data_IF_020332188248
#
_entry.id   IF_020332188248
#
_cell.length_a   1.000
_cell.length_b   1.000
_cell.length_c   1.000
_cell.angle_alpha   90.00
_cell.angle_beta   90.00
_cell.angle_gamma   90.00
#
_symmetry.space_group_name_H-M   'P 1'
#
loop_
_entity.id
_entity.type
_entity.pdbx_description
1 polymer ?
#
# COMPACT_ATOMS: atom_id res chain seq x y z
N UNK A 1 -15.30 12.82 8.17
CA UNK A 1 -14.61 12.16 8.90
C UNK A 1 -13.73 11.25 7.14
N UNK A 2 -11.94 11.21 7.10
CA UNK A 2 -11.78 10.66 6.19
C UNK A 2 -11.31 9.49 6.30
N UNK A 3 -12.00 8.49 5.17
CA UNK A 3 -12.09 7.22 5.44
C UNK A 3 -10.74 6.50 5.19
N UNK A 4 -9.99 6.41 6.44
CA UNK A 4 -8.60 5.98 6.63
C UNK A 4 -8.34 4.42 6.26
N UNK A 5 -9.98 4.16 5.78
CA UNK A 5 -9.75 3.00 5.65
C UNK A 5 -9.06 2.56 3.84
N UNK A 6 -9.95 3.43 3.16
CA UNK A 6 -9.39 3.72 1.95
C UNK A 6 -8.03 4.32 1.34
N UNK A 7 -7.70 5.05 2.50
CA UNK A 7 -6.38 5.13 2.11
C UNK A 7 -5.37 3.99 2.40
N UNK A 8 -5.72 3.14 3.28
CA UNK A 8 -4.74 1.62 3.77
C UNK A 8 -5.20 0.71 2.58
N UNK A 9 -6.47 0.86 2.06
CA UNK A 9 -6.50 -0.26 0.94
C UNK A 9 -6.05 0.03 -0.41
N UNK A 10 -5.49 1.70 -1.00
CA UNK A 10 -4.82 1.92 -2.20
C UNK A 10 -3.73 1.77 -2.20
N UNK A 11 -3.66 1.14 -3.27
CA UNK A 11 -2.74 0.51 -3.85
C UNK A 11 -1.26 1.49 -3.76
N UNK A 12 0.03 1.36 -3.24
CA UNK A 12 0.68 2.21 -3.00
C UNK A 12 1.36 3.04 -4.36
N UNK A 13 1.68 4.18 -4.76
CA UNK A 13 1.83 4.82 -5.39
C UNK A 13 2.69 4.32 -6.23
N UNK A 14 2.77 4.32 -7.36
CA UNK A 14 4.02 4.18 -8.76
C UNK A 14 4.36 5.23 -9.34
N UNK A 15 5.58 5.09 -10.29
CA UNK A 15 5.99 5.74 -11.19
C UNK A 15 6.80 7.45 -10.50
N UNK A 16 6.58 8.37 -11.35
CA UNK A 16 7.47 9.38 -10.84
C UNK A 16 7.12 10.23 -9.90
N UNK A 17 5.92 9.98 -9.77
CA UNK A 17 5.06 10.24 -8.00
C UNK A 17 5.63 10.10 -7.17
N UNK A 18 6.18 8.83 -7.09
CA UNK A 18 6.24 8.08 -5.91
C UNK A 18 7.45 8.40 -5.33
N UNK A 19 8.70 8.64 -6.77
CA UNK A 19 9.76 9.32 -6.07
C UNK A 19 9.84 10.68 -6.04
N UNK A 20 8.76 11.40 -6.70
CA UNK A 20 8.42 12.77 -5.92
C UNK A 20 8.40 13.19 -4.64
N UNK A 21 7.73 12.43 -4.03
CA UNK A 21 6.68 12.15 -2.72
C UNK A 21 8.09 11.81 -1.88
N UNK A 22 8.95 10.63 -2.69
CA UNK A 22 10.39 10.24 -1.53
C UNK A 22 11.01 11.37 -1.28
N UNK A 23 11.45 11.84 -2.37
CA UNK A 23 12.28 13.22 -2.29
C UNK A 23 11.75 14.21 -1.34
N UNK A 24 10.40 14.73 -1.74
CA UNK A 24 9.91 15.78 -0.03
C UNK A 24 9.60 15.12 0.95
N UNK A 25 9.48 13.64 1.08
CA UNK A 25 9.13 13.64 2.72
C UNK A 25 11.31 13.89 3.03
N UNK A 26 12.36 13.82 2.34
CA UNK A 26 13.24 14.54 2.77
C UNK A 26 13.76 15.74 2.80
N UNK A 27 13.19 16.63 1.71
CA UNK A 27 13.73 17.82 1.41
C UNK A 27 13.06 18.65 2.64
N UNK A 28 11.41 18.13 2.69
CA UNK A 28 10.97 19.17 3.63
C UNK A 28 11.77 19.20 5.03
N UNK A 29 11.83 18.28 5.71
CA UNK A 29 12.52 18.20 7.04
C UNK A 29 13.71 18.68 7.14
N UNK A 30 14.77 18.05 6.03
CA UNK A 30 15.62 18.81 5.89
C UNK A 30 15.72 20.40 5.77
N UNK A 31 14.61 20.59 4.84
CA UNK A 31 14.09 22.44 4.55
C UNK A 31 13.52 23.39 5.93
N UNK A 32 13.16 22.78 6.68
CA UNK A 32 12.42 22.69 7.73
C UNK A 32 13.56 22.80 8.93
N UNK A 33 14.88 22.13 8.94
CA UNK A 33 15.61 22.05 10.36
C UNK A 33 16.73 23.17 9.32
N UNK A 34 16.80 23.41 7.95
CA UNK A 34 17.65 24.29 7.74
C UNK A 34 17.46 26.22 8.11
N UNK A 35 15.77 26.24 8.00
CA UNK A 35 15.57 27.20 8.70
C UNK A 35 15.45 27.59 9.66
N UNK A 36 15.25 26.49 10.90
CA UNK A 36 15.38 26.70 12.49
C UNK A 36 16.78 26.09 13.14
N UNK A 37 17.53 26.05 12.01
CA UNK A 37 19.44 26.06 12.78
C UNK A 37 19.78 27.09 13.86
N UNK A 38 18.96 27.86 14.03
CA UNK A 38 19.83 28.80 15.30
C UNK A 38 19.31 28.14 16.88
N UNK A 39 18.19 27.05 16.75
CA UNK A 39 17.37 26.90 18.23
C UNK A 39 17.59 25.20 17.98
N UNK A 40 17.89 25.04 17.32
CA UNK A 40 18.19 22.97 17.53
C UNK A 40 19.93 22.72 17.12
N UNK A 41 20.31 22.44 18.62
CA UNK A 41 21.53 22.14 18.52
C UNK A 41 21.44 20.71 19.29
N UNK A 42 21.49 19.30 18.19
CA UNK A 42 21.44 18.12 18.77
C UNK A 42 21.38 17.00 17.61
N UNK A 43 21.65 15.95 17.40
CA UNK A 43 22.00 14.96 16.70
C UNK A 43 20.32 14.04 16.51
N UNK A 44 19.55 14.80 16.40
CA UNK A 44 18.02 14.59 16.55
C UNK A 44 17.66 14.33 14.98
N UNK A 45 17.16 12.57 15.11
CA UNK A 45 16.23 12.43 14.06
C UNK A 45 14.92 12.39 13.95
N UNK A 46 14.28 13.15 15.17
CA UNK A 46 12.64 13.20 15.54
C UNK A 46 12.23 13.91 14.23
N UNK A 47 12.58 14.75 13.76
CA UNK A 47 11.76 15.77 12.69
C UNK A 47 11.31 14.68 11.27
N UNK A 48 12.05 13.50 11.28
CA UNK A 48 12.21 12.88 10.56
C UNK A 48 11.29 11.52 10.28
N UNK A 49 10.62 11.02 11.53
CA UNK A 49 10.02 9.95 11.83
C UNK A 49 8.39 10.29 11.06
N UNK A 50 8.01 11.66 11.59
CA UNK A 50 6.46 11.40 10.29
C UNK A 50 6.60 11.54 8.79
N UNK A 51 7.60 12.10 8.50
CA UNK A 51 7.78 12.07 7.04
C UNK A 51 8.02 10.12 6.49
N UNK A 52 8.44 9.29 7.35
CA UNK A 52 8.92 8.16 7.12
C UNK A 52 7.86 7.50 7.55
N UNK A 53 6.98 7.74 8.54
CA UNK A 53 5.63 6.74 8.65
C UNK A 53 4.93 7.13 7.12
N UNK A 54 4.56 9.00 7.16
CA UNK A 54 3.92 8.65 5.66
C UNK A 54 4.61 8.27 4.34
N UNK A 55 5.74 8.05 4.08
CA UNK A 55 6.25 7.06 3.67
C UNK A 55 5.96 5.69 3.66
N UNK A 56 6.35 5.18 4.18
CA UNK A 56 5.66 3.76 4.77
C UNK A 56 4.08 3.57 4.44
N UNK A 57 3.14 4.55 4.31
CA UNK A 57 2.12 4.45 4.39
C UNK A 57 1.62 4.49 2.76
N UNK A 58 2.41 5.81 2.09
CA UNK A 58 2.00 6.34 0.94
C UNK A 58 2.58 5.60 -0.07
N UNK A 59 3.86 5.34 0.21
CA UNK A 59 5.05 4.29 -0.63
C UNK A 59 5.18 2.81 -0.86
N UNK A 60 5.88 2.20 -2.11
CA UNK A 60 6.25 1.13 -1.41
C UNK A 60 6.85 0.98 -0.67
N UNK A 61 7.32 -0.91 0.03
CA UNK A 61 7.90 -0.49 1.24
C UNK A 61 9.43 -0.48 1.05
N UNK A 62 9.95 -0.36 -0.20
CA UNK A 62 11.82 -0.25 -0.29
C UNK A 62 12.34 1.10 -0.49
N UNK A 63 10.62 2.17 -1.78
CA UNK A 63 11.35 3.72 -1.34
C UNK A 63 11.11 4.11 0.03
N UNK A 64 10.15 3.55 1.35
CA UNK A 64 10.26 3.80 2.59
C UNK A 64 11.40 3.66 2.80
N UNK A 65 11.74 2.88 2.76
CA UNK A 65 13.43 2.90 3.42
C UNK A 65 14.40 3.69 2.60
N UNK A 66 14.92 3.72 1.21
CA UNK A 66 14.97 4.79 0.60
C UNK A 66 15.28 6.29 1.42
N UNK A 67 14.18 6.40 1.65
CA UNK A 67 13.55 7.74 2.44
C UNK A 67 14.76 7.90 3.88
N UNK A 68 14.24 6.76 4.55
CA UNK A 68 14.90 6.38 5.66
C UNK A 68 16.28 6.61 5.44
N UNK A 69 17.45 5.55 4.54
CA UNK A 69 18.33 5.81 4.03
C UNK A 69 19.21 7.52 3.87
N UNK A 70 18.47 7.90 2.97
CA UNK A 70 18.40 9.35 2.10
C UNK A 70 18.59 10.12 3.04
N UNK A 71 17.75 10.26 4.22
CA UNK A 71 17.86 11.23 5.41
C UNK A 71 18.66 10.88 6.33
N UNK A 72 19.64 9.82 6.72
CA UNK A 72 20.67 9.58 7.33
C UNK A 72 21.67 10.16 6.94
N UNK A 73 21.95 9.59 5.25
CA UNK A 73 23.19 10.69 4.42
C UNK A 73 23.02 12.16 4.40
N UNK A 74 21.77 12.19 4.12
CA UNK A 74 22.12 13.81 4.06
C UNK A 74 22.07 14.49 5.69
N UNK A 75 21.84 14.01 6.45
CA UNK A 75 22.61 14.09 8.06
C UNK A 75 23.67 14.00 7.91
N UNK A 76 24.18 12.97 7.70
CA UNK A 76 25.18 12.18 7.87
C UNK A 76 26.42 13.44 7.01
N UNK A 77 25.95 13.81 5.65
CA UNK A 77 26.76 14.96 4.82
C UNK A 77 26.49 16.23 5.13
N UNK A 78 25.55 16.42 6.06
CA UNK A 78 25.47 17.85 6.45
C UNK A 78 26.70 18.29 7.69
N UNK A 79 26.22 17.25 8.59
CA UNK A 79 27.07 17.07 9.95
C UNK A 79 29.09 17.01 9.96
N UNK A 80 29.38 16.17 8.51
CA UNK A 80 30.83 16.13 8.29
C UNK A 80 31.10 16.87 8.29
N UNK A 81 31.05 17.96 8.15
CA UNK A 81 31.78 19.22 8.69
C UNK A 81 32.12 19.62 10.04
N UNK A 82 31.37 19.26 10.87
CA UNK A 82 31.93 19.80 11.80
C UNK A 82 32.42 18.66 13.11
N UNK A 83 33.98 18.63 13.26
CA UNK A 83 34.65 17.89 13.48
C UNK A 83 34.67 17.19 15.15
N UNK A 84 33.68 17.47 15.63
CA UNK A 84 33.77 17.38 17.46
C UNK A 84 33.89 15.98 17.38
N UNK A 85 34.79 14.65 17.91
CA UNK A 85 34.41 13.40 18.28
C UNK A 85 32.94 13.30 18.96
N UNK A 86 32.22 14.04 19.95
CA UNK A 86 31.39 13.55 20.87
C UNK A 86 30.24 13.86 19.68
N UNK A 87 29.92 14.89 18.52
CA UNK A 87 28.78 14.73 18.02
C UNK A 87 28.83 13.41 16.82
N UNK A 88 29.96 13.09 16.87
CA UNK A 88 29.83 11.73 15.86
C UNK A 88 29.63 10.67 16.48
N UNK A 89 29.69 10.31 17.81
CA UNK A 89 29.26 9.17 18.47
C UNK A 89 27.78 9.34 18.43
N UNK A 90 27.40 10.33 18.88
CA UNK A 90 26.09 11.37 19.22
C UNK A 90 25.29 10.44 18.05
N UNK A 91 25.45 10.82 16.46
CA UNK A 91 25.10 11.39 15.51
C UNK A 91 24.94 9.52 14.97
N UNK A 92 26.07 8.34 15.03
CA UNK A 92 25.82 7.28 14.78
C UNK A 92 24.95 6.52 15.87
N UNK A 93 24.48 6.49 17.04
CA UNK A 93 23.70 5.74 17.91
C UNK A 93 22.39 6.87 17.49
N UNK A 94 22.44 7.49 17.35
CA UNK A 94 20.49 8.43 16.93
C UNK A 94 20.48 7.93 15.51
N UNK A 95 21.78 7.93 14.04
CA UNK A 95 20.88 7.20 12.98
C UNK A 95 20.84 6.06 13.36
N UNK A 96 21.19 4.98 14.65
CA UNK A 96 21.13 3.67 14.37
C UNK A 96 19.77 3.29 15.02
N UNK A 97 19.44 4.60 16.75
CA UNK A 97 18.13 4.35 16.61
C UNK A 97 16.84 4.54 15.56
N UNK A 98 17.48 5.41 14.88
CA UNK A 98 16.44 6.38 13.65
C UNK A 98 15.98 4.88 12.96
N UNK A 99 17.28 4.73 12.15
CA UNK A 99 17.11 3.64 11.28
C UNK A 99 16.24 2.12 11.70
N UNK A 100 16.64 1.77 13.03
CA UNK A 100 15.40 0.74 13.65
C UNK A 100 14.43 0.63 13.82
N UNK A 101 13.68 1.85 14.09
CA UNK A 101 12.23 2.71 14.55
C UNK A 101 11.71 2.86 12.91
N UNK A 102 12.57 3.38 12.20
CA UNK A 102 12.01 3.41 10.79
C UNK A 102 11.77 1.76 10.41
N UNK A 103 12.60 0.85 10.34
CA UNK A 103 12.16 -0.46 10.23
C UNK A 103 11.39 -1.00 10.51
N UNK A 104 10.91 -1.01 12.18
CA UNK A 104 9.60 -1.83 12.76
C UNK A 104 8.51 -0.81 12.06
N UNK A 105 8.94 0.08 11.90
CA UNK A 105 7.88 0.89 11.48
C UNK A 105 7.01 0.72 9.79
N UNK A 106 8.24 0.28 8.95
CA UNK A 106 7.84 0.19 7.97
C UNK A 106 7.24 -1.37 8.02
N UNK A 107 8.03 -2.13 8.86
CA UNK A 107 7.80 -3.83 8.96
C UNK A 107 6.03 -3.99 9.44
N UNK A 108 5.41 -2.96 10.47
CA UNK A 108 4.26 -2.95 10.64
C UNK A 108 3.24 -2.33 9.81
N UNK A 109 3.65 -1.83 8.95
CA UNK A 109 3.15 -1.10 7.87
C UNK A 109 2.97 -2.68 6.66
N UNK A 110 4.14 -2.85 6.39
CA UNK A 110 4.35 -4.51 5.61
C UNK A 110 3.18 -5.50 5.65
N UNK A 111 2.87 -6.03 7.16
CA UNK A 111 2.35 -6.71 7.77
C UNK A 111 0.86 -6.40 7.90
N UNK A 112 0.55 -5.40 8.10
CA UNK A 112 -0.85 -4.30 8.13
C UNK A 112 -1.57 -4.77 6.91
N UNK A 113 -0.44 -4.24 6.02
CA UNK A 113 -1.10 -4.76 4.37
C UNK A 113 -1.06 -6.15 3.92
N UNK A 114 -0.54 -6.79 4.62
CA UNK A 114 -0.37 -8.28 4.66
C UNK A 114 -1.69 -8.99 4.65
N UNK A 115 -1.92 -8.51 6.14
CA UNK A 115 -2.97 -9.30 7.01
C UNK A 115 -4.53 -8.80 6.10
N UNK A 116 -4.87 -7.36 6.02
CA UNK A 116 -6.06 -6.78 5.04
C UNK A 116 -5.69 -7.43 3.29
N UNK A 117 -4.38 -7.77 3.03
CA UNK A 117 -4.38 -8.44 1.67
C UNK A 117 -5.39 -9.71 1.84
N UNK A 118 -4.97 -10.48 2.87
CA UNK A 118 -5.25 -12.26 3.29
C UNK A 118 -6.82 -12.51 3.80
N UNK A 119 -7.66 -11.42 4.78
CA UNK A 119 -8.39 -11.08 4.90
C UNK A 119 -9.45 -11.00 3.76
N UNK A 120 -9.50 -9.61 2.85
CA UNK A 120 -10.15 -9.56 1.79
C UNK A 120 -10.04 -10.79 0.99
N UNK A 121 -8.97 -11.67 0.29
CA UNK A 121 -8.82 -12.95 -0.28
C UNK A 121 -9.64 -14.28 0.85
N UNK A 122 -9.52 -13.97 2.12
CA UNK A 122 -10.64 -14.68 2.82
C UNK A 122 -12.10 -14.13 2.61
N UNK A 123 -12.54 -13.32 2.69
CA UNK A 123 -13.64 -12.78 2.47
C UNK A 123 -14.49 -12.83 1.57
N UNK A 124 -13.55 -13.50 0.54
CA UNK A 124 -14.15 -13.62 -0.98
C UNK A 124 -14.14 -15.70 -1.16
N UNK A 125 -13.97 -16.39 0.06
CA UNK A 125 -14.06 -17.41 -0.03
C UNK A 125 -15.03 -17.91 0.70
N UNK A 126 -15.52 -16.57 2.00
CA UNK A 126 -16.45 -17.37 2.95
C UNK A 126 -17.53 -16.51 2.92
N UNK A 127 -17.31 -15.80 2.48
CA UNK A 127 -18.95 -15.11 1.40
C UNK A 127 -19.25 -16.43 0.81
N UNK A 128 -20.37 -17.04 1.48
CA UNK A 128 -21.64 -17.38 0.89
C UNK A 128 -22.58 -16.76 0.37
N UNK A 129 -22.07 -15.32 0.03
CA UNK A 129 -22.51 -14.39 -0.19
C UNK A 129 -22.75 -14.06 -1.74
N UNK A 130 -24.07 -15.03 -1.99
CA UNK A 130 -23.90 -14.96 -4.22
C UNK A 130 -24.25 -13.39 -4.36
N UNK A 131 -23.77 -13.10 -5.75
CA UNK A 131 -23.95 -12.74 -6.08
C UNK A 131 -25.34 -12.42 -6.46
N UNK A 132 -25.86 -11.49 -6.44
CA UNK A 132 -27.35 -10.62 -5.95
C UNK A 132 -27.80 -10.36 -7.66
N UNK A 133 -28.17 -11.20 -8.53
CA UNK A 133 -28.92 -10.17 -10.26
C UNK A 133 -30.16 -9.63 -9.53
N UNK A 134 -30.74 -8.60 -9.89
CA UNK A 134 -31.55 -8.00 -9.63
C UNK A 134 -32.19 -7.42 -11.19
N UNK A 135 -33.18 -7.27 -11.78
CA UNK A 135 -33.74 -6.74 -13.04
C UNK A 135 -34.63 -6.27 -12.77
N UNK A 136 -34.12 -4.43 -13.51
CA UNK A 136 -34.52 -3.58 -13.89
C UNK A 136 -34.70 -2.61 -15.21
N UNK A 137 -35.96 -2.62 -15.15
CA UNK A 137 -36.27 -2.06 -16.51
C UNK A 137 -35.13 -3.04 -17.82
N UNK A 138 -36.20 -3.71 -17.79
CA UNK A 138 -35.18 -4.87 -19.02
C UNK A 138 -33.53 -5.04 -18.77
N UNK A 139 -32.91 -4.75 -17.68
CA UNK A 139 -31.38 -4.74 -17.22
C UNK A 139 -30.97 -5.31 -16.23
N UNK A 140 -29.80 -6.24 -16.70
CA UNK A 140 -29.71 -7.30 -15.30
C UNK A 140 -28.43 -5.78 -14.54
N UNK A 141 -28.69 -5.77 -13.43
CA UNK A 141 -27.29 -5.49 -12.79
C UNK A 141 -27.19 -6.66 -11.49
N UNK A 142 -25.53 -6.76 -11.06
CA UNK A 142 -25.38 -7.53 -9.95
C UNK A 142 -24.86 -6.60 -9.19
N UNK A 143 -24.98 -6.98 -7.76
CA UNK A 143 -24.87 -6.98 -6.95
C UNK A 143 -23.89 -7.80 -5.47
N UNK A 144 -22.94 -7.58 -4.95
CA UNK A 144 -22.38 -8.46 -4.08
C UNK A 144 -22.97 -8.10 -2.37
N UNK A 145 -23.49 -8.95 -2.17
CA UNK A 145 -24.16 -8.84 -1.33
C UNK A 145 -22.98 -8.29 0.50
N UNK A 146 -23.49 -6.92 0.10
CA UNK A 146 -22.81 -6.22 1.70
C UNK A 146 -21.78 -5.57 1.02
N UNK A 147 -21.47 -5.40 -0.47
CA UNK A 147 -20.39 -4.44 -0.61
C UNK A 147 -20.25 -3.82 -1.88
N UNK A 148 -20.59 -2.26 -2.12
CA UNK A 148 -20.29 -1.65 -3.18
C UNK A 148 -21.73 -1.65 -4.32
N UNK A 149 -21.38 -0.46 -5.23
CA UNK A 149 -22.59 -0.40 -5.97
C UNK A 149 -22.95 -1.00 -6.84
N UNK A 150 -24.24 -1.57 -7.44
CA UNK A 150 -24.59 -2.32 -8.27
C UNK A 150 -23.87 -2.63 -9.53
N UNK A 151 -23.50 -3.22 -10.01
CA UNK A 151 -22.88 -3.03 -11.48
C UNK A 151 -23.53 -3.49 -12.45
N UNK A 152 -23.98 -2.67 -13.82
CA UNK A 152 -24.89 -3.01 -14.51
C UNK A 152 -24.26 -4.22 -15.66
N UNK A 153 -25.06 -5.10 -16.16
CA UNK A 153 -24.20 -6.34 -16.58
C UNK A 153 -24.72 -6.18 -18.74
N UNK A 154 -25.68 -5.43 -18.68
CA UNK A 154 -27.32 -5.43 -19.31
C UNK A 154 -28.22 -5.92 -20.13
N UNK A 155 -28.28 -5.81 -21.28
CA UNK A 155 -30.04 -6.28 -21.30
C UNK A 155 -29.81 -7.84 -20.98
N UNK A 156 -31.23 -8.05 -20.28
CA UNK A 156 -31.31 -9.67 -19.75
C UNK A 156 -31.22 -10.21 -21.19
N UNK A 157 -31.60 -9.99 -22.52
CA UNK A 157 -31.13 -11.32 -23.82
C UNK A 157 -29.99 -11.39 -23.67
N UNK A 158 -28.94 -10.27 -23.54
CA UNK A 158 -27.26 -10.42 -23.54
C UNK A 158 -26.84 -11.59 -22.67
N UNK A 159 -27.20 -11.09 -21.15
CA UNK A 159 -26.69 -11.77 -19.66
C UNK A 159 -27.30 -13.13 -19.97
N UNK A 160 -28.72 -13.59 -20.73
CA UNK A 160 -28.86 -14.91 -20.98
C UNK A 160 -28.20 -15.70 -22.25
N UNK A 161 -28.01 -14.92 -23.30
CA UNK A 161 -26.65 -15.70 -24.34
C UNK A 161 -25.25 -15.90 -23.63
N UNK A 162 -24.78 -15.17 -22.88
CA UNK A 162 -23.76 -15.24 -22.22
C UNK A 162 -23.80 -16.17 -21.33
N UNK A 163 -24.65 -16.84 -20.31
CA UNK A 163 -24.90 -17.88 -18.91
C UNK A 163 -25.17 -18.89 -19.66
N UNK A 164 -26.01 -18.68 -21.12
CA UNK A 164 -25.82 -20.17 -21.76
C UNK A 164 -24.33 -20.77 -22.65
N UNK A 165 -23.85 -19.95 -23.23
CA UNK A 165 -22.68 -19.76 -23.70
C UNK A 165 -21.40 -20.30 -22.57
N UNK A 166 -21.55 -20.18 -21.10
CA UNK A 166 -20.71 -20.36 -20.03
C UNK A 166 -21.12 -21.47 -19.77
N UNK A 167 -22.15 -21.73 -19.76
CA UNK A 167 -22.64 -23.40 -19.39
C UNK A 167 -22.26 -24.48 -20.49
N UNK A 168 -22.02 -23.83 -21.29
CA UNK A 168 -21.52 -25.05 -22.45
C UNK A 168 -20.17 -25.01 -22.55
N UNK A 169 -19.85 -24.12 -21.94
CA UNK A 169 -18.08 -24.27 -21.96
C UNK A 169 -17.93 -25.38 -21.06
N UNK A 170 -18.47 -25.05 -19.41
CA UNK A 170 -18.78 -25.67 -18.15
C UNK A 170 -18.42 -27.07 -18.84
N UNK A 171 -19.19 -27.49 -19.33
CA UNK A 171 -20.02 -28.93 -19.80
C UNK A 171 -19.09 -29.49 -20.94
N UNK A 172 -18.60 -28.88 -21.57
CA UNK A 172 -17.58 -29.17 -22.56
C UNK A 172 -15.79 -29.83 -21.72
N UNK A 173 -15.62 -28.39 -20.98
CA UNK A 173 -14.76 -28.81 -20.31
C UNK A 173 -14.42 -29.82 -19.35
N UNK A 174 -15.45 -30.34 -18.69
CA UNK A 174 -16.19 -31.86 -18.00
C UNK A 174 -16.19 -32.85 -18.29
N UNK A 175 -16.40 -32.58 -19.84
CA UNK A 175 -16.11 -33.90 -20.54
C UNK A 175 -14.88 -34.25 -20.79
N UNK A 176 -14.22 -33.26 -21.16
CA UNK A 176 -12.84 -33.20 -21.64
C UNK A 176 -12.24 -34.14 -20.53
N UNK A 177 -12.18 -33.16 -19.45
CA UNK A 177 -11.89 -34.15 -18.08
C UNK A 177 -12.06 -35.51 -17.64
N UNK A 178 -13.75 -35.66 -17.74
CA UNK A 178 -13.89 -37.07 -17.76
C UNK A 178 -13.41 -38.15 -18.93
N UNK A 179 -12.98 -37.50 -20.08
CA UNK A 179 -12.10 -38.38 -21.36
C UNK A 179 -10.92 -39.16 -20.82
N UNK A 180 -10.01 -38.14 -20.20
CA UNK A 180 -8.92 -38.49 -19.57
C UNK A 180 -8.73 -39.26 -18.83
N UNK A 181 -9.86 -39.32 -17.70
CA UNK A 181 -9.60 -40.31 -16.53
C UNK A 181 -9.54 -42.14 -17.04
N UNK A 182 -10.16 -41.84 -18.06
CA UNK A 182 -10.65 -43.67 -18.64
C UNK A 182 -9.20 -44.23 -19.62
N UNK A 183 -8.40 -43.73 -19.76
CA UNK A 183 -6.68 -43.75 -20.54
C UNK A 183 -6.09 -44.35 -19.56
#
# INVERSE_FOLDING_TARGET
>A
MVDLTRWLQAPPTRGAWAFGAALLAVALPTAVRAAVNGVVTGCEFTPYLPFVLLAAILLPWWLAAMVAMLSVGVLGGLFVGQTDAMLAECFATGAGIFLASSAATIGVMVAIRRVFAATQLRGIDELDGGIVFSLERNEVWASWYGSGPPVRLGSQAKVRAMMEDFIAQVEFAKRLKGGASNL
#
